data_IF_490012587013
#
_entry.id   IF_490012587013
#
_cell.length_a   1.000
_cell.length_b   1.000
_cell.length_c   1.000
_cell.angle_alpha   90.00
_cell.angle_beta   90.00
_cell.angle_gamma   90.00
#
_symmetry.space_group_name_H-M   'P 1'
#
loop_
_entity.id
_entity.type
_entity.pdbx_description
1 polymer ?
#
# COMPACT_ATOMS: atom_id res chain seq x y z
N UNK A 1 -55.77 -5.95 30.76
CA UNK A 1 -55.33 -6.78 31.04
C UNK A 1 -55.58 -7.83 31.29
N UNK A 2 -55.92 -8.70 30.05
CA UNK A 2 -56.81 -10.11 30.61
C UNK A 2 -56.11 -10.70 28.72
N UNK A 3 -56.04 -9.89 28.27
CA UNK A 3 -55.65 -10.23 27.03
C UNK A 3 -54.33 -11.03 26.46
N UNK A 4 -53.47 -10.34 27.18
CA UNK A 4 -51.60 -11.22 26.92
C UNK A 4 -51.51 -11.83 27.73
N UNK A 5 -52.41 -12.95 28.53
CA UNK A 5 -52.22 -14.02 29.58
C UNK A 5 -52.75 -15.31 28.88
N UNK A 6 -53.77 -14.92 27.88
CA UNK A 6 -54.36 -16.71 27.03
C UNK A 6 -53.21 -16.53 26.13
N UNK A 7 -52.64 -15.80 25.77
CA UNK A 7 -51.55 -16.54 24.38
C UNK A 7 -50.58 -17.11 25.30
N UNK A 8 -50.20 -16.73 25.88
CA UNK A 8 -48.51 -17.33 26.74
C UNK A 8 -49.27 -18.78 27.31
N UNK A 9 -50.41 -18.91 28.01
CA UNK A 9 -50.51 -20.36 28.42
C UNK A 9 -51.02 -21.24 27.57
N UNK A 10 -51.64 -20.95 26.19
CA UNK A 10 -51.67 -22.27 25.06
C UNK A 10 -50.50 -22.18 24.43
N UNK A 11 -49.66 -21.45 24.60
CA UNK A 11 -48.02 -21.88 24.06
C UNK A 11 -46.98 -23.00 25.20
N UNK A 12 -47.10 -22.66 26.20
CA UNK A 12 -46.99 -23.90 26.92
C UNK A 12 -47.37 -25.58 27.47
N UNK A 13 -49.32 -25.17 26.84
CA UNK A 13 -49.77 -26.86 27.05
C UNK A 13 -49.24 -27.95 25.94
N UNK A 14 -48.75 -27.13 25.26
CA UNK A 14 -48.47 -27.91 23.48
C UNK A 14 -47.16 -28.51 23.54
N UNK A 15 -46.30 -28.21 24.26
CA UNK A 15 -44.80 -29.11 24.53
C UNK A 15 -44.70 -30.07 25.56
N UNK A 16 -45.72 -30.34 26.41
CA UNK A 16 -45.43 -31.95 26.83
C UNK A 16 -45.99 -33.33 26.35
N UNK A 17 -46.07 -33.14 25.02
CA UNK A 17 -46.08 -34.70 24.71
C UNK A 17 -45.56 -35.07 22.95
N UNK A 18 -44.23 -34.27 23.29
CA UNK A 18 -43.52 -34.65 22.06
C UNK A 18 -42.70 -36.04 22.41
N UNK A 19 -43.05 -37.28 22.44
CA UNK A 19 -42.73 -38.08 22.16
C UNK A 19 -43.63 -39.32 21.30
N UNK A 20 -42.06 -39.60 20.35
CA UNK A 20 -42.27 -40.82 19.20
C UNK A 20 -42.51 -39.98 17.67
N UNK A 21 -42.07 -40.14 17.07
CA UNK A 21 -42.31 -40.39 15.38
C UNK A 21 -42.57 -38.52 14.14
N UNK A 22 -41.63 -38.41 14.34
CA UNK A 22 -41.24 -37.71 12.95
C UNK A 22 -42.53 -38.33 11.38
N UNK A 23 -43.30 -37.32 11.75
CA UNK A 23 -43.67 -36.68 10.25
C UNK A 23 -45.05 -36.04 11.17
N UNK A 24 -44.89 -34.33 9.93
CA UNK A 24 -45.95 -33.68 10.09
C UNK A 24 -46.12 -32.60 9.81
N UNK A 25 -46.34 -32.19 8.93
CA UNK A 25 -46.77 -30.54 8.22
C UNK A 25 -47.70 -30.55 8.66
N UNK A 26 -47.84 -29.17 9.85
CA UNK A 26 -48.88 -29.38 10.48
C UNK A 26 -49.60 -28.29 9.66
N UNK A 27 -50.64 -28.16 8.78
CA UNK A 27 -51.53 -26.76 8.10
C UNK A 27 -52.68 -26.89 9.70
N UNK A 28 -52.09 -25.11 9.33
CA UNK A 28 -53.34 -24.61 10.80
C UNK A 28 -54.14 -23.95 10.06
N UNK A 29 -55.75 -23.65 9.92
CA UNK A 29 -56.39 -23.28 9.41
C UNK A 29 -57.41 -22.34 10.83
N UNK A 30 -57.31 -20.83 10.13
CA UNK A 30 -57.50 -19.80 11.05
C UNK A 30 -58.92 -18.86 10.53
N UNK A 31 -60.14 -19.02 10.69
CA UNK A 31 -60.72 -18.62 9.77
C UNK A 31 -61.43 -16.71 10.90
N UNK A 32 -60.75 -15.87 10.54
CA UNK A 32 -61.86 -14.53 10.30
C UNK A 32 -63.01 -14.66 10.67
N UNK A 33 -63.41 -13.47 11.34
CA UNK A 33 -65.01 -13.46 11.10
C UNK A 33 -65.46 -12.76 9.99
N UNK A 34 -64.62 -12.35 9.02
CA UNK A 34 -65.18 -12.18 7.53
C UNK A 34 -65.27 -12.82 6.85
N UNK A 35 -64.68 -13.98 6.93
CA UNK A 35 -65.00 -15.55 5.91
C UNK A 35 -63.74 -15.35 5.02
N UNK A 36 -62.40 -14.52 4.66
CA UNK A 36 -61.08 -15.23 4.48
C UNK A 36 -60.72 -16.21 5.04
N UNK A 37 -59.98 -17.03 4.66
CA UNK A 37 -59.27 -18.70 5.05
C UNK A 37 -58.19 -18.17 4.70
N UNK A 38 -56.92 -17.88 5.40
CA UNK A 38 -55.44 -17.76 5.74
C UNK A 38 -54.93 -19.22 5.85
N UNK A 39 -54.20 -19.37 5.12
CA UNK A 39 -53.24 -20.92 5.06
C UNK A 39 -51.90 -20.05 5.62
N UNK A 40 -51.57 -20.88 7.03
CA UNK A 40 -50.31 -20.29 7.85
C UNK A 40 -49.65 -21.35 7.30
N UNK A 41 -48.60 -22.03 6.50
CA UNK A 41 -47.57 -22.78 6.41
C UNK A 41 -46.28 -22.40 7.09
N UNK A 42 -46.15 -23.28 8.11
CA UNK A 42 -45.57 -22.78 9.32
C UNK A 42 -44.16 -23.57 9.27
N UNK A 43 -43.09 -23.82 7.71
CA UNK A 43 -42.15 -24.40 7.72
C UNK A 43 -41.04 -24.24 8.76
N UNK A 44 -41.04 -25.53 9.51
CA UNK A 44 -39.68 -25.71 10.48
C UNK A 44 -38.60 -25.00 9.67
N UNK A 45 -38.03 -24.19 10.09
CA UNK A 45 -36.51 -23.85 9.81
C UNK A 45 -35.63 -25.14 10.36
N UNK A 46 -34.81 -25.71 9.11
CA UNK A 46 -33.99 -26.43 9.27
C UNK A 46 -32.59 -25.63 9.43
N UNK A 47 -32.30 -25.78 10.66
CA UNK A 47 -30.77 -25.03 11.11
C UNK A 47 -30.17 -25.74 11.04
N UNK A 48 -29.82 -27.11 10.63
CA UNK A 48 -28.95 -28.07 10.14
C UNK A 48 -28.97 -29.03 9.25
N UNK A 49 -28.07 -28.48 8.11
CA UNK A 49 -28.51 -29.69 7.03
C UNK A 49 -26.79 -30.39 7.01
N UNK A 50 -26.66 -31.85 7.06
CA UNK A 50 -25.35 -32.14 6.69
C UNK A 50 -25.12 -32.13 5.36
N UNK A 51 -23.96 -32.20 5.09
CA UNK A 51 -23.49 -31.72 4.05
C UNK A 51 -22.03 -32.92 4.13
N UNK A 52 -21.66 -33.89 3.18
CA UNK A 52 -20.13 -34.36 2.68
C UNK A 52 -19.57 -33.19 2.61
N UNK A 53 -18.50 -33.00 3.15
CA UNK A 53 -16.75 -31.99 2.88
C UNK A 53 -15.72 -32.36 2.70
N UNK A 54 -15.03 -32.55 1.55
CA UNK A 54 -13.27 -32.78 1.50
C UNK A 54 -12.88 -31.81 2.24
N UNK A 55 -12.36 -33.11 3.30
CA UNK A 55 -11.18 -32.54 4.55
C UNK A 55 -10.03 -32.79 3.92
N UNK A 56 -8.88 -31.80 4.25
CA UNK A 56 -7.75 -32.19 4.38
C UNK A 56 -7.25 -33.74 5.52
N UNK A 57 -6.92 -34.91 4.80
CA UNK A 57 -6.07 -35.98 5.54
C UNK A 57 -4.88 -35.24 6.56
N UNK A 58 -4.55 -35.64 7.14
CA UNK A 58 -2.92 -35.69 8.05
C UNK A 58 -1.94 -35.45 7.28
N UNK A 59 -1.64 -35.80 6.03
CA UNK A 59 -0.99 -35.94 5.17
C UNK A 59 -1.18 -34.29 4.48
N UNK A 60 -2.46 -34.42 3.97
CA UNK A 60 -2.85 -33.35 3.14
C UNK A 60 -2.20 -32.09 3.81
N UNK A 61 -2.72 -31.70 5.48
CA UNK A 61 -2.44 -30.80 5.99
C UNK A 61 -1.14 -30.70 6.55
N UNK A 62 -0.48 -31.71 6.85
CA UNK A 62 1.40 -31.76 7.00
C UNK A 62 1.88 -30.85 5.32
N UNK A 63 1.68 -31.36 4.11
CA UNK A 63 1.59 -30.61 2.91
C UNK A 63 1.18 -29.61 2.76
N UNK A 64 0.40 -28.81 3.22
CA UNK A 64 -0.14 -27.37 3.07
C UNK A 64 0.45 -26.44 4.02
N UNK A 65 0.86 -27.06 5.46
CA UNK A 65 1.96 -26.79 5.95
C UNK A 65 3.49 -26.34 5.56
N UNK A 66 3.68 -27.46 5.21
CA UNK A 66 5.31 -27.23 4.45
C UNK A 66 5.53 -26.76 3.20
N UNK A 67 4.29 -26.45 2.58
CA UNK A 67 4.18 -24.86 1.28
C UNK A 67 3.98 -23.70 1.37
N UNK A 68 3.43 -23.70 2.64
CA UNK A 68 3.17 -22.36 3.62
C UNK A 68 4.63 -22.15 4.47
N UNK A 69 5.24 -22.92 5.10
CA UNK A 69 6.52 -22.49 5.82
C UNK A 69 7.58 -22.49 4.54
N UNK A 70 7.43 -22.99 3.30
CA UNK A 70 8.58 -22.44 2.07
C UNK A 70 8.16 -21.49 1.57
N UNK A 71 6.93 -21.12 1.38
CA UNK A 71 5.96 -20.03 0.89
C UNK A 71 6.99 -18.52 1.96
N UNK A 72 6.33 -18.62 3.29
CA UNK A 72 6.62 -17.93 4.61
C UNK A 72 8.66 -17.88 3.83
N UNK A 73 9.07 -18.65 4.11
CA UNK A 73 10.70 -18.69 4.12
C UNK A 73 11.36 -17.83 2.92
N UNK A 74 10.62 -17.94 1.61
CA UNK A 74 11.07 -17.71 0.55
C UNK A 74 10.51 -16.00 0.69
N UNK A 75 9.81 -15.64 1.78
CA UNK A 75 9.21 -14.47 1.52
C UNK A 75 10.29 -13.46 2.31
N UNK A 76 10.05 -14.48 3.42
CA UNK A 76 11.25 -13.53 4.46
C UNK A 76 12.88 -13.34 4.02
N UNK A 77 13.20 -14.18 3.23
CA UNK A 77 14.79 -14.21 2.60
C UNK A 77 15.04 -12.91 1.35
N UNK A 78 14.02 -12.95 0.79
CA UNK A 78 13.90 -12.94 -0.81
C UNK A 78 13.12 -11.45 -1.11
N UNK A 79 11.86 -11.14 -0.43
CA UNK A 79 11.10 -9.83 -0.11
C UNK A 79 12.15 -8.75 -0.08
N UNK A 80 12.57 -8.38 0.52
CA UNK A 80 13.66 -7.07 1.18
C UNK A 80 14.47 -7.06 0.32
N UNK A 81 15.76 -7.53 -0.42
CA UNK A 81 16.72 -7.36 -1.10
C UNK A 81 15.70 -7.16 -2.82
N UNK A 82 14.56 -8.08 -3.24
CA UNK A 82 13.61 -7.01 -4.57
C UNK A 82 13.12 -5.73 -4.22
N UNK A 83 12.70 -5.60 -2.99
CA UNK A 83 11.99 -3.95 -2.34
C UNK A 83 13.41 -2.79 -2.61
N UNK A 84 14.69 -3.56 -2.11
CA UNK A 84 15.43 -2.32 -1.98
C UNK A 84 16.58 -2.74 -3.12
N UNK A 85 16.32 -2.58 -4.55
CA UNK A 85 17.26 -2.74 -5.14
C UNK A 85 18.29 -1.92 -5.33
N UNK A 86 19.05 -1.43 -5.32
CA UNK A 86 20.37 -0.65 -6.11
C UNK A 86 20.95 -1.16 -7.42
N UNK A 87 20.59 -0.24 -8.32
CA UNK A 87 20.93 -0.66 -9.64
C UNK A 87 21.28 0.80 -10.63
N UNK A 88 22.89 1.48 -10.38
CA UNK A 88 22.90 2.74 -10.61
C UNK A 88 23.02 2.68 -12.15
N UNK A 89 23.05 3.65 -12.84
CA UNK A 89 23.21 4.08 -14.18
C UNK A 89 24.44 4.92 -14.56
N UNK A 90 25.11 5.50 -15.34
CA UNK A 90 25.84 6.44 -15.96
C UNK A 90 24.86 7.31 -16.13
N UNK A 91 25.07 8.23 -14.93
CA UNK A 91 24.23 9.45 -14.80
C UNK A 91 24.98 10.55 -14.18
N UNK A 92 24.34 11.93 -15.03
CA UNK A 92 25.01 13.11 -14.31
C UNK A 92 24.11 13.87 -13.45
N UNK A 93 22.50 12.93 -13.50
CA UNK A 93 21.52 14.24 -12.24
C UNK A 93 21.50 12.89 -11.02
N UNK A 94 20.63 13.35 -10.19
CA UNK A 94 20.91 12.69 -8.68
C UNK A 94 19.61 13.04 -8.25
N UNK A 95 18.59 11.89 -8.22
CA UNK A 95 17.49 12.77 -7.74
C UNK A 95 17.11 12.38 -6.24
N UNK A 96 16.70 13.29 -5.42
CA UNK A 96 15.87 12.79 -4.24
C UNK A 96 14.42 12.29 -4.41
N UNK A 97 14.23 11.04 -4.10
CA UNK A 97 12.86 10.71 -4.09
C UNK A 97 12.24 11.15 -2.59
N UNK A 98 11.82 11.59 -2.51
CA UNK A 98 10.59 12.05 -0.96
C UNK A 98 11.63 12.37 0.06
N UNK A 99 10.94 12.98 1.34
CA UNK A 99 12.24 13.13 2.80
C UNK A 99 13.17 11.81 2.69
N UNK A 100 14.48 12.40 2.82
CA UNK A 100 15.27 11.44 3.60
C UNK A 100 15.55 11.76 4.63
N UNK A 101 15.67 11.18 5.87
CA UNK A 101 16.42 11.60 6.93
C UNK A 101 18.09 11.91 6.98
N UNK A 102 18.25 12.50 7.85
CA UNK A 102 19.69 13.24 7.65
C UNK A 102 20.82 12.31 7.60
N UNK A 103 20.72 11.16 7.95
CA UNK A 103 21.81 9.96 7.13
C UNK A 103 21.93 9.85 6.04
N UNK A 104 20.62 9.23 5.32
CA UNK A 104 20.30 8.83 4.17
C UNK A 104 20.21 10.24 3.15
N UNK A 105 20.46 11.51 3.92
CA UNK A 105 20.78 13.03 3.14
C UNK A 105 22.51 13.07 2.80
N UNK A 106 23.11 12.56 4.05
CA UNK A 106 24.21 12.37 4.27
C UNK A 106 25.24 11.44 3.34
N UNK A 107 24.71 10.38 3.15
CA UNK A 107 24.99 9.05 2.22
C UNK A 107 24.79 9.70 0.76
N UNK A 108 23.56 10.27 0.58
CA UNK A 108 23.43 11.12 -1.28
C UNK A 108 24.51 11.76 -1.60
N UNK A 109 24.61 12.97 -0.22
CA UNK A 109 26.04 13.88 -0.30
C UNK A 109 27.40 13.27 -0.78
N UNK A 110 27.49 12.12 -0.25
CA UNK A 110 28.72 11.25 -0.70
C UNK A 110 29.01 10.28 -1.47
N UNK A 111 27.72 9.93 -2.01
CA UNK A 111 27.54 9.63 -3.86
C UNK A 111 27.52 10.78 -4.69
N UNK A 112 27.05 12.00 -4.30
CA UNK A 112 27.06 13.14 -5.25
C UNK A 112 29.03 13.14 -5.32
N UNK A 113 29.51 13.32 -4.37
CA UNK A 113 31.05 13.70 -4.39
C UNK A 113 31.28 13.06 -4.96
N UNK A 114 31.47 11.65 -4.80
CA UNK A 114 31.92 10.67 -5.22
C UNK A 114 31.56 10.02 -6.82
N UNK A 115 31.23 10.50 -7.42
CA UNK A 115 30.66 10.43 -9.05
C UNK A 115 30.36 12.06 -9.55
N UNK A 116 30.17 11.61 -10.72
CA UNK A 116 30.37 12.74 -12.03
C UNK A 116 28.90 13.60 -12.25
N UNK A 117 28.14 13.26 -10.87
CA UNK A 117 26.64 13.96 -10.95
C UNK A 117 26.96 15.57 -10.80
N UNK A 118 26.39 16.30 -11.73
CA UNK A 118 25.99 17.87 -11.95
C UNK A 118 25.46 18.39 -10.95
N UNK A 119 24.18 18.08 -11.10
CA UNK A 119 22.70 18.52 -10.51
C UNK A 119 22.61 17.14 -9.75
N UNK A 120 21.57 17.95 -8.48
CA UNK A 120 20.83 16.87 -7.74
C UNK A 120 19.22 18.04 -7.70
N UNK A 121 18.35 17.39 -7.89
CA UNK A 121 16.71 17.25 -8.57
C UNK A 121 16.18 16.74 -7.26
N UNK A 122 15.49 17.57 -6.15
CA UNK A 122 15.18 17.58 -4.76
C UNK A 122 13.57 17.37 -5.07
N UNK A 123 12.96 16.78 -5.19
CA UNK A 123 11.16 16.17 -5.16
C UNK A 123 10.54 15.67 -3.78
N UNK A 124 9.45 16.49 -4.00
CA UNK A 124 8.88 15.96 -2.59
C UNK A 124 7.52 16.32 -2.07
N UNK A 125 6.70 15.34 -1.56
CA UNK A 125 5.20 16.18 -1.31
C UNK A 125 5.43 17.62 0.30
N UNK A 126 4.18 18.33 -0.13
CA UNK A 126 4.13 18.92 0.62
C UNK A 126 3.96 18.42 2.21
N UNK A 127 4.42 19.56 2.70
CA UNK A 127 4.97 19.19 4.39
C UNK A 127 2.99 19.29 4.93
N UNK A 128 3.06 18.49 5.96
CA UNK A 128 1.83 18.61 6.77
C UNK A 128 1.49 19.71 7.09
N UNK A 129 0.44 20.72 7.23
CA UNK A 129 -0.29 21.83 7.67
C UNK A 129 0.03 22.01 9.31
N UNK A 130 0.51 23.27 10.05
CA UNK A 130 0.54 23.15 11.55
C UNK A 130 1.89 22.56 11.63
N UNK A 131 2.96 21.90 10.90
CA UNK A 131 4.18 21.53 11.31
C UNK A 131 5.35 22.67 11.89
N UNK A 132 6.04 22.70 12.72
CA UNK A 132 7.04 24.12 12.52
C UNK A 132 7.36 24.01 11.40
N UNK A 133 8.29 23.16 10.55
CA UNK A 133 9.00 23.11 9.44
C UNK A 133 8.43 23.94 8.44
N UNK A 134 6.78 23.52 8.21
CA UNK A 134 6.04 24.04 7.29
C UNK A 134 5.82 25.42 7.48
N UNK A 135 6.38 26.11 8.13
CA UNK A 135 6.87 27.63 7.87
C UNK A 135 7.57 28.35 7.49
N UNK A 136 8.72 27.01 7.36
CA UNK A 136 10.25 27.37 6.94
C UNK A 136 9.91 26.70 4.96
N UNK A 137 9.79 26.04 4.93
CA UNK A 137 9.70 24.67 4.13
C UNK A 137 7.85 24.15 3.46
N UNK A 138 7.95 24.10 2.35
CA UNK A 138 6.57 24.08 1.77
C UNK A 138 6.45 22.37 1.33
N UNK A 139 7.65 21.86 1.27
CA UNK A 139 8.04 20.53 0.62
C UNK A 139 8.81 19.73 1.26
N UNK A 140 8.48 18.50 1.64
CA UNK A 140 10.08 17.66 2.15
C UNK A 140 11.25 18.17 1.07
N UNK A 141 11.05 18.18 -0.55
CA UNK A 141 12.12 18.64 -1.11
C UNK A 141 13.03 19.88 -1.10
N UNK A 142 12.52 20.76 -0.70
CA UNK A 142 12.77 22.28 0.05
C UNK A 142 13.79 21.78 1.20
N UNK A 143 12.98 20.99 1.88
CA UNK A 143 13.72 20.15 3.49
C UNK A 143 14.74 19.83 3.04
N UNK A 144 15.16 18.62 2.29
CA UNK A 144 16.12 18.08 1.87
C UNK A 144 17.12 18.99 1.32
N UNK A 145 16.67 19.98 0.46
CA UNK A 145 17.73 21.05 -0.29
C UNK A 145 18.57 21.40 0.89
N UNK A 146 17.26 22.17 1.80
CA UNK A 146 18.15 22.61 3.07
C UNK A 146 19.25 22.14 3.89
N UNK A 147 18.95 21.03 4.31
CA UNK A 147 20.09 19.72 4.49
C UNK A 147 20.87 19.63 3.95
N UNK A 148 21.38 19.46 2.48
CA UNK A 148 22.38 18.93 1.48
C UNK A 148 23.01 20.27 1.74
N UNK A 149 22.32 21.48 2.01
CA UNK A 149 23.28 23.04 1.86
C UNK A 149 24.07 22.62 3.02
N UNK A 150 23.61 22.25 4.25
CA UNK A 150 24.37 22.28 5.87
C UNK A 150 25.20 21.22 5.25
N UNK A 151 24.71 20.24 4.80
CA UNK A 151 26.44 19.26 4.46
C UNK A 151 27.22 19.66 3.91
N UNK A 152 27.07 20.85 2.93
CA UNK A 152 28.30 21.34 2.19
C UNK A 152 28.17 21.20 0.91
N UNK A 153 26.93 20.72 0.01
CA UNK A 153 26.82 21.19 -1.35
C UNK A 153 26.59 22.44 -1.80
N UNK A 154 26.90 22.56 -2.71
CA UNK A 154 26.88 23.73 -3.73
C UNK A 154 25.17 24.18 -3.59
N UNK A 155 24.73 25.18 -3.37
CA UNK A 155 23.67 25.64 -3.24
C UNK A 155 23.14 25.72 -5.14
N UNK A 156 24.34 25.71 -6.18
CA UNK A 156 24.24 25.68 -7.49
C UNK A 156 23.78 24.70 -7.90
N UNK A 157 24.44 23.36 -7.09
CA UNK A 157 24.36 22.02 -7.79
C UNK A 157 22.92 21.46 -7.19
N UNK A 158 22.27 22.37 -6.13
CA UNK A 158 20.60 21.90 -5.91
C UNK A 158 19.52 22.55 -6.31
N UNK A 159 18.40 22.18 -6.79
CA UNK A 159 17.22 22.43 -7.49
C UNK A 159 16.37 21.51 -6.64
N UNK A 160 15.46 22.39 -5.98
CA UNK A 160 13.91 22.00 -4.97
C UNK A 160 12.97 21.96 -6.16
N UNK A 161 12.49 21.02 -6.50
CA UNK A 161 11.38 20.94 -7.75
C UNK A 161 10.07 20.63 -6.23
N UNK A 162 8.80 21.62 -6.82
CA UNK A 162 7.12 21.67 -6.35
C UNK A 162 6.75 20.96 -7.08
N UNK A 163 6.44 19.44 -6.79
CA UNK A 163 5.56 18.64 -7.73
C UNK A 163 3.86 19.51 -7.30
N UNK A 164 2.74 19.61 -8.53
CA UNK A 164 1.75 19.73 -8.50
C UNK A 164 0.88 18.51 -6.99
N UNK A 165 0.22 19.01 -5.64
CA UNK A 165 -0.57 18.27 -5.35
C UNK A 165 -1.54 17.09 -5.81
N UNK A 166 -1.44 15.99 -5.61
CA UNK A 166 -2.46 15.11 -6.45
C UNK A 166 -2.81 14.25 -5.21
N UNK A 167 -3.45 13.58 -5.33
CA UNK A 167 -4.70 12.84 -4.03
C UNK A 167 -3.83 11.64 -4.36
N UNK A 168 -3.58 10.55 -5.42
CA UNK A 168 -3.05 9.26 -5.14
C UNK A 168 -1.42 9.76 -6.32
N UNK A 169 -0.74 8.72 -6.29
CA UNK A 169 0.51 8.60 -7.33
C UNK A 169 1.20 9.73 -6.97
N UNK A 170 1.75 10.26 -5.23
CA UNK A 170 2.54 11.24 -5.71
C UNK A 170 3.85 11.31 -6.28
N UNK A 171 4.86 10.05 -5.78
CA UNK A 171 5.84 9.55 -6.66
C UNK A 171 5.86 9.90 -7.89
N UNK A 172 4.69 9.34 -8.90
CA UNK A 172 4.68 9.98 -10.12
C UNK A 172 4.30 11.38 -10.32
N UNK A 173 4.00 11.35 -9.23
CA UNK A 173 3.55 13.07 -10.08
C UNK A 173 5.11 14.12 -9.68
N UNK A 174 5.91 13.59 -8.73
CA UNK A 174 7.41 13.85 -8.04
C UNK A 174 8.22 13.44 -9.67
N UNK A 175 7.75 12.59 -9.97
CA UNK A 175 8.26 12.26 -10.91
C UNK A 175 8.17 12.94 -12.61
N UNK A 176 6.87 13.52 -12.85
CA UNK A 176 6.57 14.13 -13.81
C UNK A 176 6.59 15.46 -13.79
N UNK A 177 7.11 16.04 -12.52
CA UNK A 177 7.80 17.32 -12.39
C UNK A 177 9.03 17.41 -12.58
N UNK A 178 9.55 16.53 -12.41
CA UNK A 178 11.23 16.29 -11.89
C UNK A 178 11.37 16.65 -14.03
N UNK A 179 10.83 15.84 -14.62
CA UNK A 179 10.44 15.34 -16.40
C UNK A 179 10.21 17.36 -17.18
N UNK A 180 8.95 17.61 -16.38
CA UNK A 180 8.70 18.84 -16.94
C UNK A 180 9.85 19.98 -16.83
N UNK A 181 10.11 19.85 -15.10
CA UNK A 181 11.49 21.24 -14.89
C UNK A 181 12.83 20.38 -16.15
N UNK A 182 13.41 19.58 -16.29
CA UNK A 182 14.32 18.99 -17.68
C UNK A 182 13.91 19.47 -18.50
N UNK A 183 12.72 19.62 -19.58
CA UNK A 183 12.54 19.77 -20.31
C UNK A 183 12.61 21.32 -20.63
N UNK A 184 11.64 21.78 -19.75
CA UNK A 184 11.72 23.41 -19.71
C UNK A 184 13.16 24.16 -19.76
N UNK A 185 14.04 23.83 -18.79
CA UNK A 185 15.21 24.26 -18.84
C UNK A 185 16.25 23.44 -20.10
N UNK A 186 15.72 22.98 -20.96
CA UNK A 186 16.32 22.13 -22.56
C UNK A 186 17.70 21.02 -21.54
N UNK A 187 17.37 20.75 -20.42
CA UNK A 187 18.23 20.23 -19.90
C UNK A 187 18.38 17.93 -21.14
N UNK A 188 19.13 18.16 -21.47
CA UNK A 188 19.13 16.29 -21.38
C UNK A 188 20.00 15.41 -21.04
N UNK A 189 19.82 14.65 -19.70
CA UNK A 189 20.75 13.83 -18.96
C UNK A 189 21.13 13.11 -19.39
N UNK A 190 22.46 12.75 -19.18
CA UNK A 190 23.06 11.44 -20.08
C UNK A 190 22.33 10.06 -18.81
N UNK A 191 21.69 10.10 -18.29
CA UNK A 191 20.99 9.38 -17.35
C UNK A 191 20.88 10.20 -15.60
N UNK A 192 19.78 9.76 -14.52
CA UNK A 192 19.23 10.07 -13.74
C UNK A 192 19.29 8.52 -12.99
N UNK A 193 19.87 8.54 -11.72
CA UNK A 193 20.07 8.20 -10.30
C UNK A 193 19.08 8.56 -9.44
N UNK A 194 18.13 7.43 -9.26
CA UNK A 194 17.02 7.84 -8.26
C UNK A 194 17.47 7.50 -7.15
N UNK A 195 17.82 8.09 -5.62
CA UNK A 195 17.99 8.01 -4.74
C UNK A 195 16.80 8.02 -3.34
N UNK A 196 16.51 6.48 -3.08
CA UNK A 196 15.56 6.81 -2.38
C UNK A 196 15.44 5.52 -0.69
N UNK A 197 14.39 5.09 -0.18
CA UNK A 197 14.61 4.60 0.65
C UNK A 197 14.45 3.01 1.04
N UNK A 198 15.49 2.28 0.87
CA UNK A 198 15.20 0.66 1.33
C UNK A 198 14.10 0.59 0.33
N UNK A 199 13.40 0.03 0.88
CA UNK A 199 12.39 -0.97 0.41
C UNK A 199 11.27 0.07 -0.62
N UNK A 200 10.95 1.11 -0.66
CA UNK A 200 10.65 2.22 -1.23
C UNK A 200 10.89 2.24 -2.22
N UNK A 201 12.73 2.18 -3.00
CA UNK A 201 13.54 1.85 -3.64
C UNK A 201 12.34 1.45 -5.32
N UNK A 202 12.38 0.34 -5.14
CA UNK A 202 11.43 -0.43 -6.48
C UNK A 202 10.38 0.14 -6.66
N UNK A 203 8.86 0.33 -5.99
CA UNK A 203 8.36 1.38 -6.40
C UNK A 203 8.49 2.85 -7.17
N UNK A 204 9.40 3.38 -6.58
CA UNK A 204 9.89 4.67 -6.95
C UNK A 204 10.47 4.57 -8.36
N UNK A 205 11.66 3.55 -8.39
CA UNK A 205 11.93 3.28 -9.70
C UNK A 205 11.23 3.13 -10.51
N UNK A 206 10.26 2.13 -10.71
CA UNK A 206 9.51 2.02 -11.69
C UNK A 206 8.48 2.94 -12.16
N UNK A 207 8.25 4.01 -11.46
CA UNK A 207 7.50 4.92 -11.47
C UNK A 207 8.35 6.43 -11.84
N UNK A 208 9.51 6.22 -11.51
CA UNK A 208 10.26 7.24 -12.37
C UNK A 208 10.67 7.01 -14.01
N UNK A 209 10.89 5.91 -14.35
CA UNK A 209 10.97 4.87 -15.57
C UNK A 209 9.66 5.30 -16.13
N UNK A 210 8.72 5.36 -15.34
CA UNK A 210 7.69 5.25 -16.19
C UNK A 210 7.55 6.68 -16.78
N UNK A 211 7.76 7.67 -15.84
CA UNK A 211 7.35 9.15 -16.27
C UNK A 211 8.63 9.59 -17.04
N UNK A 212 9.58 9.20 -16.69
CA UNK A 212 10.76 9.89 -17.73
C UNK A 212 10.75 9.20 -19.47
N UNK A 213 9.74 8.05 -19.59
CA UNK A 213 10.43 7.07 -20.62
C UNK A 213 11.64 6.56 -21.57
N UNK A 214 11.73 6.05 -22.06
CA UNK A 214 12.84 4.92 -22.73
C UNK A 214 13.88 6.25 -23.05
N UNK A 215 13.72 7.67 -23.24
CA UNK A 215 14.62 8.17 -23.71
C UNK A 215 16.20 8.57 -22.92
N UNK A 216 15.48 8.53 -21.48
CA UNK A 216 16.80 8.88 -20.23
C UNK A 216 16.89 7.34 -19.09
N UNK A 217 18.02 7.05 -19.25
CA UNK A 217 18.46 5.56 -18.39
C UNK A 217 17.91 6.33 -16.85
N UNK A 218 17.41 5.93 -16.44
CA UNK A 218 16.94 5.84 -14.82
C UNK A 218 17.51 4.14 -14.30
N UNK A 219 18.35 4.81 -12.78
CA UNK A 219 18.88 4.00 -12.44
C UNK A 219 18.11 4.29 -10.60
N UNK A 220 18.37 3.52 -9.75
CA UNK A 220 18.05 3.60 -8.40
C UNK A 220 19.18 2.93 -7.47
N UNK A 221 19.07 3.94 -6.09
CA UNK A 221 20.22 4.13 -5.13
C UNK A 221 19.15 3.88 -4.06
N UNK A 222 18.94 2.50 -3.27
CA UNK A 222 18.22 2.51 -2.04
C UNK A 222 19.64 2.60 -0.57
N UNK A 223 19.00 3.40 -0.16
CA UNK A 223 19.68 3.76 1.32
C UNK A 223 19.49 2.90 2.23
N UNK A 224 20.30 2.57 2.93
CA UNK A 224 19.60 1.37 3.90
C UNK A 224 18.88 1.78 4.82
N UNK A 225 17.72 1.70 5.37
CA UNK A 225 16.61 2.13 6.53
C UNK A 225 17.95 1.60 7.72
N UNK A 226 18.30 3.11 8.86
CA UNK A 226 18.79 2.34 9.89
C UNK A 226 17.89 1.86 11.40
N UNK A 227 16.97 1.72 11.02
CA UNK A 227 15.46 1.23 12.20
C UNK A 227 15.62 -0.28 12.18
N UNK A 228 16.36 -0.87 11.36
CA UNK A 228 16.05 -2.10 11.12
C UNK A 228 17.34 -2.91 10.39
N UNK A 229 17.56 -4.18 10.89
CA UNK A 229 18.99 -4.77 10.13
C UNK A 229 17.96 -5.50 8.73
N UNK A 230 18.30 -5.03 7.50
CA UNK A 230 17.51 -5.60 6.21
C UNK A 230 17.42 -6.70 6.30
N UNK A 231 18.59 -7.58 6.39
CA UNK A 231 18.63 -9.09 6.31
C UNK A 231 17.54 -9.87 7.71
N UNK A 232 17.75 -9.28 8.64
CA UNK A 232 16.41 -9.86 9.70
C UNK A 232 15.25 -8.89 9.83
N UNK A 233 14.69 -8.24 8.92
CA UNK A 233 14.09 -7.09 8.89
C UNK A 233 12.31 -7.58 9.90
N UNK A 234 12.10 -8.85 9.92
CA UNK A 234 11.10 -9.36 10.50
C UNK A 234 11.51 -9.54 12.26
N UNK A 235 12.85 -9.32 12.82
CA UNK A 235 12.75 -9.33 14.12
C UNK A 235 11.82 -8.14 14.94
N UNK A 236 11.91 -6.86 14.03
CA UNK A 236 11.67 -5.45 14.41
C UNK A 236 10.50 -5.08 13.62
N UNK A 237 9.25 -4.36 14.39
CA UNK A 237 8.23 -3.87 14.47
C UNK A 237 8.33 -2.87 13.06
N UNK A 238 9.35 -2.00 13.04
CA UNK A 238 9.72 -0.82 11.64
C UNK A 238 9.83 -1.87 10.77
N UNK A 239 10.79 -2.87 10.66
CA UNK A 239 11.17 -3.91 9.55
C UNK A 239 9.93 -4.35 8.81
N UNK A 240 9.04 -5.03 9.51
CA UNK A 240 7.89 -5.34 9.66
C UNK A 240 7.14 -4.56 8.58
N UNK A 241 6.72 -3.19 9.39
CA UNK A 241 5.62 -2.38 8.76
C UNK A 241 6.15 -2.20 7.33
N UNK A 242 7.48 -1.78 7.13
CA UNK A 242 8.16 -1.12 6.16
C UNK A 242 7.72 -2.02 4.89
N UNK A 243 8.66 -3.32 5.00
CA UNK A 243 8.18 -4.55 4.20
C UNK A 243 6.89 -4.89 3.71
N UNK A 244 6.13 -4.61 4.62
CA UNK A 244 4.42 -4.97 4.22
C UNK A 244 3.88 -4.11 3.71
N UNK A 245 3.85 -2.76 3.62
CA UNK A 245 3.53 -1.65 3.50
C UNK A 245 3.84 -1.28 2.40
N UNK A 246 5.44 -1.49 1.56
CA UNK A 246 6.20 -1.04 0.78
C UNK A 246 6.05 -2.09 -0.79
N UNK A 247 5.39 -3.91 0.11
CA UNK A 247 4.87 -5.02 -0.94
C UNK A 247 3.20 -4.53 -1.01
N UNK A 248 2.45 -4.27 -0.37
CA UNK A 248 1.28 -3.70 -1.16
C UNK A 248 1.33 -3.01 -1.83
N UNK A 249 2.46 -1.71 -1.46
CA UNK A 249 2.11 -0.37 -2.59
C UNK A 249 2.52 -0.84 -3.67
N UNK A 250 4.33 -1.71 -3.47
CA UNK A 250 4.29 -2.16 -4.96
C UNK A 250 3.43 -2.66 -5.47
N UNK A 251 2.63 -3.66 -5.13
CA UNK A 251 1.80 -4.34 -5.58
C UNK A 251 0.53 -4.03 -6.54
N UNK A 252 0.28 -2.79 -5.52
CA UNK A 252 -1.04 -1.48 -5.80
C UNK A 252 -0.14 -0.86 -7.20
N UNK A 253 0.66 -0.18 -6.71
CA UNK A 253 0.88 0.62 -8.33
C UNK A 253 1.62 -0.09 -9.25
N UNK A 254 1.48 -1.30 -9.30
CA UNK A 254 2.35 -2.48 -10.39
C UNK A 254 0.57 -3.11 -11.05
N UNK A 255 -0.56 -2.80 -10.29
CA UNK A 255 -1.90 -3.47 -11.04
C UNK A 255 -2.83 -2.80 -11.27
N UNK A 256 -2.87 -1.17 -10.23
CA UNK A 256 -3.78 -0.18 -10.76
C UNK A 256 -3.23 1.16 -10.99
N UNK A 257 -1.94 1.21 -11.18
CA UNK A 257 -1.58 2.88 -11.17
C UNK A 257 -2.29 3.06 -12.66
N UNK A 258 -2.47 4.13 -13.17
CA UNK A 258 -2.53 4.64 -14.35
C UNK A 258 -1.68 6.39 -14.72
N UNK A 259 -1.22 6.19 -15.17
CA UNK A 259 -0.37 7.39 -15.40
C UNK A 259 -0.77 8.48 -16.29
N UNK A 260 -2.23 8.34 -17.61
CA UNK A 260 -2.74 9.06 -17.78
C UNK A 260 -3.54 10.25 -16.96
N UNK A 261 -4.55 9.29 -16.06
CA UNK A 261 -4.95 9.70 -15.14
C UNK A 261 -4.25 10.85 -14.41
N UNK A 262 -3.01 11.22 -13.71
CA UNK A 262 -2.35 11.84 -12.82
C UNK A 262 -1.58 12.66 -13.88
N UNK A 263 -1.32 12.42 -15.38
CA UNK A 263 -0.99 13.70 -16.26
C UNK A 263 -2.28 14.77 -16.74
N UNK A 264 -3.44 14.05 -16.46
CA UNK A 264 -4.69 14.77 -16.62
C UNK A 264 -5.05 15.83 -15.56
N UNK A 265 -4.89 14.97 -14.62
CA UNK A 265 -5.32 15.75 -13.08
C UNK A 265 -4.17 17.41 -12.69
N UNK A 266 -3.03 16.50 -13.40
CA UNK A 266 -1.99 17.94 -13.47
C UNK A 266 -2.67 18.45 -14.36
N UNK A 267 -2.49 18.58 -15.41
CA UNK A 267 -2.94 19.30 -16.27
C UNK A 267 -3.96 20.26 -16.20
N UNK A 268 -5.28 20.11 -15.41
CA UNK A 268 -6.40 20.60 -15.45
C UNK A 268 -6.63 21.39 -14.47
N UNK A 269 -5.79 22.01 -13.62
CA UNK A 269 -5.19 22.36 -12.82
C UNK A 269 -4.79 24.03 -13.23
#
# INVERSE_FOLDING_TARGET
MEDVCNVIVNYLFLYHHIDSAAKLTSTYFFSSLRGDKYICIVRPMKLIKRKECWTFTWIGWMGLLALGGLVLFLFLFTIHPFLAPTKPVDADILIVDNFLEDYGLKELSDEFRSKNYSLILSAGVRLPQGSPLAAEYKTSGELSAAILKKFGISEKAIVPIIPKPVERDRTFASALAVKNWLTQNNIQPRGINVFSFGPHSRRSWMLYKEAMGEEIPVGIIACENREYDPKRWWKTSSGVRTVLDETIAYIYAKLVFDPERVRTEIATE
#
